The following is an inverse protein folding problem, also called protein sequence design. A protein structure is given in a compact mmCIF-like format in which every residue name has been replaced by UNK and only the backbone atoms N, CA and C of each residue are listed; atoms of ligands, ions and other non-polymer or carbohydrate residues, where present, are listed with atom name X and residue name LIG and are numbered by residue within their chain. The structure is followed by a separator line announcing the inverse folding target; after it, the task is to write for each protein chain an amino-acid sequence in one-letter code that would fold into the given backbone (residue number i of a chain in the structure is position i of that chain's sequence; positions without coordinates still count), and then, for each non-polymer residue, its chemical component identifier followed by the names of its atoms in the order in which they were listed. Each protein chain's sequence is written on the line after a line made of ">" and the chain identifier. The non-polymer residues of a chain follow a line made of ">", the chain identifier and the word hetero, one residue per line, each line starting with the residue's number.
data_IF_229983577425
#
_entry.id   IF_229983577425
#
_cell.length_a   1.000
_cell.length_b   1.000
_cell.length_c   1.000
_cell.angle_alpha   90.00
_cell.angle_beta   90.00
_cell.angle_gamma   90.00
#
_symmetry.space_group_name_H-M   'P 1'
#
loop_
_entity.id
_entity.type
_entity.pdbx_description
1 polymer ?
#
# COMPACT_ATOMS: atom_id res chain seq x y z
N UNK A 1 3.44 15.60 -2.83
CA UNK A 1 4.36 14.65 -3.49
C UNK A 1 5.71 14.68 -3.69
N UNK A 2 5.97 16.14 -4.80
CA UNK A 2 7.40 15.82 -5.31
C UNK A 2 8.72 16.14 -4.04
N UNK A 3 8.17 16.50 -3.41
CA UNK A 3 9.24 16.96 -1.77
C UNK A 3 9.60 16.00 -0.85
N UNK A 4 8.43 14.99 -1.14
CA UNK A 4 8.59 13.53 -0.19
C UNK A 4 9.45 12.64 -0.73
N UNK A 5 9.06 12.62 -2.57
CA UNK A 5 9.87 11.59 -3.10
C UNK A 5 11.05 11.89 -3.59
N UNK A 6 11.56 13.54 -3.36
CA UNK A 6 12.72 13.76 -3.40
C UNK A 6 13.73 13.49 -1.78
N UNK A 7 13.05 13.30 -0.95
CA UNK A 7 13.60 12.42 0.06
C UNK A 7 14.07 11.22 0.22
N UNK A 8 13.60 10.03 -0.82
CA UNK A 8 13.30 8.91 -0.73
C UNK A 8 13.82 8.55 -1.97
N UNK A 9 13.84 9.16 -2.89
CA UNK A 9 14.08 8.38 -4.14
C UNK A 9 15.77 8.30 -4.27
N UNK A 10 16.23 7.40 -4.99
CA UNK A 10 17.85 7.25 -4.71
C UNK A 10 18.38 6.44 -3.45
N UNK A 11 17.55 6.37 -2.42
CA UNK A 11 18.03 5.61 -1.31
C UNK A 11 18.25 4.57 -1.39
N UNK A 12 19.81 4.27 -1.07
CA UNK A 12 20.29 2.71 -0.77
C UNK A 12 20.07 2.14 0.60
N UNK A 13 19.16 1.05 0.37
CA UNK A 13 18.91 0.05 1.94
C UNK A 13 20.30 -0.84 1.65
N UNK A 14 21.10 -0.59 2.88
CA UNK A 14 22.15 -2.11 3.50
C UNK A 14 22.00 -2.82 3.88
N UNK A 15 22.27 -4.11 3.98
CA UNK A 15 22.00 -5.09 4.94
C UNK A 15 21.91 -4.67 6.59
N UNK A 16 21.39 -5.20 6.77
CA UNK A 16 20.50 -4.60 8.21
C UNK A 16 19.78 -3.52 8.24
N UNK A 17 19.64 -2.79 7.76
CA UNK A 17 19.47 -1.57 7.80
C UNK A 17 17.87 -1.23 7.82
N UNK A 18 16.85 -0.76 8.06
CA UNK A 18 15.81 0.02 8.38
C UNK A 18 15.61 1.02 7.46
N UNK A 19 14.96 0.81 6.83
CA UNK A 19 13.99 2.22 5.74
C UNK A 19 12.70 2.51 7.07
N UNK A 20 12.61 3.56 7.36
CA UNK A 20 11.66 4.32 7.95
C UNK A 20 10.73 5.78 7.05
N UNK A 21 9.43 6.07 6.47
CA UNK A 21 8.92 6.61 6.30
C UNK A 21 9.34 8.40 6.63
N UNK A 22 9.12 8.03 7.83
CA UNK A 22 8.82 9.57 8.74
C UNK A 22 10.30 9.59 8.83
N UNK A 23 11.18 8.89 9.20
CA UNK A 23 12.85 9.52 9.37
C UNK A 23 13.38 10.18 8.26
N UNK A 24 12.95 9.30 6.68
CA UNK A 24 13.37 10.02 5.75
C UNK A 24 12.75 11.47 5.25
N UNK A 25 10.89 11.33 5.37
CA UNK A 25 10.32 12.92 4.80
C UNK A 25 10.16 13.31 6.28
N UNK A 26 10.25 13.27 7.73
CA UNK A 26 10.25 13.95 8.87
C UNK A 26 8.69 14.63 8.67
N UNK A 27 8.32 15.61 9.95
CA UNK A 27 7.00 16.22 9.73
C UNK A 27 6.56 16.98 8.50
N UNK A 28 5.29 16.89 8.13
CA UNK A 28 5.17 17.27 6.89
C UNK A 28 4.07 18.44 7.06
N UNK A 29 5.13 19.33 7.05
CA UNK A 29 4.37 21.03 7.13
C UNK A 29 4.44 21.99 6.21
N UNK A 30 3.70 22.94 6.11
CA UNK A 30 3.53 23.72 5.23
C UNK A 30 5.17 24.93 4.92
N UNK A 31 5.61 25.64 6.40
CA UNK A 31 7.00 25.85 6.63
C UNK A 31 8.20 25.01 5.94
N UNK A 32 7.68 23.66 5.94
CA UNK A 32 8.51 22.95 4.74
C UNK A 32 8.14 22.73 3.37
N UNK A 33 7.20 23.69 2.77
CA UNK A 33 7.20 23.91 1.60
C UNK A 33 6.17 22.42 1.43
N UNK A 34 5.77 21.53 2.52
CA UNK A 34 4.55 20.88 2.11
C UNK A 34 3.10 21.31 1.79
N UNK A 35 2.50 21.12 0.83
CA UNK A 35 1.03 21.49 0.46
C UNK A 35 -0.05 20.60 0.97
N UNK A 36 -1.35 21.35 1.00
CA UNK A 36 -2.45 20.97 1.58
C UNK A 36 -2.94 20.14 0.48
N UNK A 37 -3.48 19.05 0.68
CA UNK A 37 -4.24 17.96 -0.33
C UNK A 37 -5.32 17.08 0.05
N UNK A 38 -5.62 16.44 -0.40
CA UNK A 38 -6.93 15.47 0.59
C UNK A 38 -6.36 14.46 0.97
N UNK A 39 -6.59 14.16 2.68
CA UNK A 39 -6.22 12.83 3.25
C UNK A 39 -7.49 12.23 3.55
N UNK A 40 -7.66 11.18 3.79
CA UNK A 40 -8.81 10.39 4.39
C UNK A 40 -8.53 10.22 6.13
N UNK A 41 -9.51 10.47 6.54
CA UNK A 41 -9.88 10.87 7.93
C UNK A 41 -10.79 9.81 8.27
N UNK A 42 -11.21 8.84 9.37
CA UNK A 42 -12.37 8.55 9.99
C UNK A 42 -13.91 8.28 8.65
N UNK A 43 -13.23 7.84 7.34
CA UNK A 43 -14.04 7.48 5.96
C UNK A 43 -14.48 9.12 5.40
N UNK A 44 -13.71 10.10 5.79
CA UNK A 44 -14.51 11.55 4.97
C UNK A 44 -12.79 12.04 4.69
N UNK A 45 -12.80 12.35 3.93
CA UNK A 45 -11.78 12.80 2.80
C UNK A 45 -11.37 14.62 3.36
N UNK A 46 -10.67 15.04 4.26
CA UNK A 46 -10.70 16.12 4.57
C UNK A 46 -9.30 17.17 4.40
N UNK A 47 -8.91 18.11 3.84
CA UNK A 47 -7.61 19.10 3.46
C UNK A 47 -6.80 19.30 4.70
N UNK A 48 -5.77 18.46 4.48
CA UNK A 48 -4.67 18.35 4.99
C UNK A 48 -3.02 18.70 4.68
N UNK A 49 -2.19 18.54 5.29
CA UNK A 49 -0.91 19.31 5.05
C UNK A 49 -0.30 17.90 4.55
N UNK A 50 0.55 17.89 3.50
CA UNK A 50 1.25 16.58 3.14
C UNK A 50 0.00 15.19 2.18
N UNK A 51 -1.18 15.73 1.89
CA UNK A 51 -2.04 14.89 1.09
C UNK A 51 -1.27 13.90 0.38
N UNK A 52 -1.88 12.87 -0.12
CA UNK A 52 -1.52 11.95 -1.06
C UNK A 52 -0.23 10.90 -0.15
N UNK A 53 0.46 11.62 0.87
CA UNK A 53 1.43 11.16 1.41
C UNK A 53 1.43 9.29 1.92
N UNK A 54 0.15 9.05 1.71
CA UNK A 54 -0.46 7.52 1.80
C UNK A 54 -0.62 6.82 0.74
N UNK A 55 -0.39 7.48 -0.66
CA UNK A 55 0.24 7.11 -1.69
C UNK A 55 1.36 6.30 -1.96
N UNK A 56 2.07 7.23 -1.75
CA UNK A 56 3.34 6.70 -1.56
C UNK A 56 4.18 5.32 -0.65
N UNK A 57 3.23 5.60 0.38
CA UNK A 57 3.39 4.30 1.36
C UNK A 57 2.77 3.03 0.93
N UNK A 58 1.73 3.51 -0.45
CA UNK A 58 0.99 2.12 -0.42
C UNK A 58 1.52 1.60 -1.49
N UNK A 59 2.60 2.59 -2.79
CA UNK A 59 3.68 2.21 -3.72
C UNK A 59 4.43 1.49 -2.84
N UNK A 60 5.22 1.98 -2.36
CA UNK A 60 6.59 1.14 -1.07
C UNK A 60 6.10 0.27 -0.62
N UNK A 61 5.43 0.21 0.02
CA UNK A 61 4.63 -1.19 0.48
C UNK A 61 4.60 -2.59 -0.38
N UNK A 62 3.26 -2.00 -1.69
CA UNK A 62 3.28 -3.09 -2.79
C UNK A 62 4.73 -3.61 -3.51
N UNK A 63 5.59 -3.15 -3.79
CA UNK A 63 6.74 -2.98 -4.20
C UNK A 63 7.59 -4.02 -3.39
N UNK A 64 7.68 -3.68 -2.26
CA UNK A 64 8.48 -4.83 -1.38
C UNK A 64 8.09 -5.95 -0.74
N UNK A 65 6.58 -6.47 -1.29
CA UNK A 65 6.01 -7.90 -1.54
C UNK A 65 6.79 -8.36 -2.19
N UNK A 66 7.72 -7.78 -3.47
CA UNK A 66 8.06 -8.56 -5.32
C UNK A 66 9.49 -8.66 -4.20
N UNK A 67 9.62 -8.50 -3.45
CA UNK A 67 11.29 -8.47 -2.47
C UNK A 67 11.48 -9.40 -1.38
N UNK A 68 12.71 -9.76 -1.59
CA UNK A 68 13.14 -10.95 -0.03
C UNK A 68 13.12 -9.83 1.19
N UNK A 69 13.00 -7.91 1.41
CA UNK A 69 12.88 -7.33 2.08
C UNK A 69 11.96 -7.47 2.89
N UNK A 70 12.02 -7.28 4.27
CA UNK A 70 10.86 -7.58 5.12
C UNK A 70 10.23 -6.32 5.82
N UNK A 71 8.78 -6.10 5.65
CA UNK A 71 7.91 -5.37 6.35
C UNK A 71 8.06 -5.44 7.59
N UNK A 72 8.85 -4.54 8.62
CA UNK A 72 8.47 -4.63 10.19
C UNK A 72 7.67 -3.74 11.18
N UNK A 73 6.97 -2.81 10.60
CA UNK A 73 5.88 -1.75 10.47
C UNK A 73 5.05 -1.67 8.96
N UNK A 74 3.52 -1.94 9.51
CA UNK A 74 2.77 -1.71 8.60
C UNK A 74 1.24 -1.96 9.28
N UNK A 75 0.80 -0.72 8.57
CA UNK A 75 -0.82 -0.61 9.19
C UNK A 75 -1.73 -0.46 8.01
N UNK A 76 -2.88 -0.96 8.38
CA UNK A 76 -4.31 -1.43 7.55
C UNK A 76 -4.85 0.12 7.26
N UNK A 77 -5.86 0.35 6.47
CA UNK A 77 -6.70 1.14 5.86
C UNK A 77 -7.90 0.61 6.66
N UNK A 78 -8.61 1.63 7.56
CA UNK A 78 -9.39 1.68 8.28
C UNK A 78 -11.17 1.36 7.59
N UNK A 79 -10.93 2.00 6.08
CA UNK A 79 -11.85 2.48 5.83
C UNK A 79 -11.51 2.07 3.83
N UNK A 80 -12.27 1.38 3.43
CA UNK A 80 -12.30 1.07 1.93
C UNK A 80 -13.27 1.69 1.01
N UNK A 81 -12.58 2.98 0.52
CA UNK A 81 -13.12 3.91 -0.09
C UNK A 81 -13.49 3.85 -1.57
N UNK A 82 -12.85 2.93 -2.54
CA UNK A 82 -13.02 2.82 -3.83
C UNK A 82 -13.45 1.31 -4.11
N UNK A 83 -14.37 1.45 -4.98
CA UNK A 83 -15.05 0.01 -5.49
C UNK A 83 -14.05 -1.09 -6.17
N UNK A 84 -14.19 -1.90 -6.91
CA UNK A 84 -12.98 -2.65 -7.34
C UNK A 84 -13.28 -2.51 -8.98
N UNK A 85 -14.07 -1.79 -9.57
CA UNK A 85 -14.24 -1.81 -10.55
C UNK A 85 -13.80 -0.72 -11.41
N UNK A 86 -12.16 -0.11 -10.49
CA UNK A 86 -10.59 0.12 -11.22
C UNK A 86 -9.84 0.03 -10.24
N UNK A 87 -9.97 -1.25 -9.60
CA UNK A 87 -9.26 -1.38 -8.70
C UNK A 87 -7.52 -2.16 -9.56
N UNK A 88 -6.20 -1.54 -8.78
CA UNK A 88 -4.97 -2.08 -10.09
C UNK A 88 -4.05 -3.10 -9.00
N UNK A 89 -4.74 -2.97 -7.82
CA UNK A 89 -3.51 -3.56 -6.76
C UNK A 89 -4.75 -4.57 -5.66
N UNK A 90 -4.71 -5.63 -5.53
CA UNK A 90 -5.37 -6.32 -4.60
C UNK A 90 -5.89 -5.26 -3.31
N UNK A 91 -7.05 -5.86 -2.40
CA UNK A 91 -7.61 -5.15 -1.85
C UNK A 91 -6.64 -5.02 -0.27
N UNK A 92 -6.58 -4.23 0.17
CA UNK A 92 -6.04 -4.09 1.58
C UNK A 92 -4.38 -4.18 0.89
N UNK A 93 -3.77 -4.29 0.05
CA UNK A 93 -2.23 -4.17 -0.56
C UNK A 93 -2.01 -2.65 -0.66
N UNK A 94 -2.39 -1.38 0.33
CA UNK A 94 -1.60 -0.36 0.94
C UNK A 94 -1.09 -0.29 2.24
N UNK A 95 -0.88 0.76 3.11
CA UNK A 95 -0.12 0.74 4.27
C UNK A 95 -0.22 2.59 4.56
N UNK A 96 -1.42 2.37 5.11
CA UNK A 96 -1.53 4.02 6.02
C UNK A 96 -0.33 4.27 7.24
N UNK A 97 -0.39 5.71 6.65
CA UNK A 97 0.69 6.67 7.79
C UNK A 97 0.43 7.91 8.05
N UNK A 98 0.85 7.75 9.51
CA UNK A 98 -0.06 9.17 10.47
C UNK A 98 1.58 9.69 11.18
N UNK A 99 1.86 10.73 10.92
CA UNK A 99 3.27 11.82 11.23
C UNK A 99 3.50 11.25 12.92
N UNK A 100 4.73 10.61 12.94
CA UNK A 100 5.04 10.43 14.42
C UNK A 100 4.15 9.27 15.02
N UNK A 101 3.19 9.01 15.05
CA UNK A 101 2.36 7.98 15.36
C UNK A 101 2.32 6.32 14.52
N UNK A 102 2.31 6.73 13.34
CA UNK A 102 2.03 5.24 12.54
C UNK A 102 3.09 5.28 11.12
N UNK A 103 3.83 4.11 11.09
CA UNK A 103 5.11 4.13 9.88
C UNK A 103 4.50 3.09 8.92
N UNK A 104 5.46 3.43 7.74
CA UNK A 104 5.89 2.33 6.98
C UNK A 104 7.36 2.11 6.89
N UNK A 105 7.60 0.79 7.62
CA UNK A 105 9.50 0.35 7.92
C UNK A 105 9.28 -0.76 7.36
N UNK A 106 10.74 -1.09 6.39
CA UNK A 106 11.04 -2.11 5.90
C UNK A 106 12.87 -2.30 5.86
N UNK A 107 12.84 -3.45 6.52
CA UNK A 107 14.12 -3.87 7.02
C UNK A 107 14.69 -4.88 5.28
N UNK A 108 16.36 -4.74 5.36
CA UNK A 108 16.86 -5.47 4.76
C UNK A 108 17.67 -6.37 5.63
N UNK A 109 17.05 -7.36 5.71
CA UNK A 109 17.80 -8.80 6.30
C UNK A 109 18.60 -9.43 5.40
N UNK A 110 18.82 -9.17 3.96
CA UNK A 110 19.63 -9.61 3.00
C UNK A 110 20.92 -9.35 3.28
N UNK A 111 21.99 -10.34 2.61
CA UNK A 111 23.70 -9.65 1.99
C UNK A 111 23.57 -8.60 0.92
N UNK A 112 22.43 -8.36 0.37
CA UNK A 112 22.55 -7.52 -0.74
C UNK A 112 22.04 -5.89 -0.61
N UNK A 113 22.82 -5.10 -1.21
CA UNK A 113 21.93 -3.56 -1.42
C UNK A 113 21.03 -3.46 -2.02
N UNK A 114 20.13 -2.52 -1.48
CA UNK A 114 19.05 -2.51 -2.29
C UNK A 114 18.64 -1.06 -2.66
N UNK A 115 17.92 -0.32 -4.04
CA UNK A 115 18.03 1.09 -3.67
C UNK A 115 16.51 1.17 -3.94
N UNK A 116 16.10 2.10 -4.01
CA UNK A 116 14.37 2.53 -3.92
C UNK A 116 14.47 3.64 -4.96
N UNK A 117 13.89 3.61 -6.15
CA UNK A 117 13.66 4.60 -7.07
C UNK A 117 11.97 4.88 -7.39
N UNK A 118 12.19 6.16 -7.40
CA UNK A 118 10.62 6.70 -7.06
C UNK A 118 10.52 8.10 -7.87
N UNK A 119 9.42 8.08 -8.51
CA UNK A 119 9.21 9.11 -9.82
C UNK A 119 7.91 9.62 -9.34
N UNK A 120 7.90 10.67 -9.85
CA UNK A 120 6.11 11.79 -10.13
C UNK A 120 6.23 11.65 -11.56
N UNK A 121 4.99 10.84 -12.11
CA UNK A 121 4.85 10.55 -13.19
C UNK A 121 3.33 12.03 -13.55
N UNK A 122 3.54 11.90 -14.79
CA UNK A 122 2.34 13.04 -15.02
C UNK A 122 0.80 12.53 -14.35
N UNK A 123 0.62 11.41 -14.60
CA UNK A 123 -0.83 10.71 -14.11
C UNK A 123 -0.70 10.11 -12.64
N UNK A 124 0.62 8.95 -13.22
CA UNK A 124 0.92 8.01 -11.25
C UNK A 124 2.00 8.20 -10.82
N UNK A 125 2.25 7.67 -9.67
CA UNK A 125 3.42 7.58 -8.81
C UNK A 125 4.11 6.05 -9.47
N UNK A 126 5.38 5.90 -9.79
CA UNK A 126 6.41 4.98 -10.31
C UNK A 126 7.31 4.85 -8.93
N UNK A 127 7.47 3.47 -9.61
CA UNK A 127 8.50 3.04 -8.79
C UNK A 127 9.32 1.94 -8.90
N UNK A 128 10.49 1.54 -8.58
CA UNK A 128 10.91 -0.16 -8.42
C UNK A 128 12.35 -0.16 -7.12
N UNK A 129 11.86 -1.18 -6.60
CA UNK A 129 13.22 -1.44 -6.06
C UNK A 129 14.39 -2.09 -6.98
N UNK A 130 15.40 -1.58 -7.10
CA UNK A 130 16.62 -2.24 -7.49
C UNK A 130 17.73 -3.05 -6.29
N UNK A 131 18.12 -4.65 -7.16
CA UNK A 131 19.24 -5.23 -5.90
C UNK A 131 20.32 -4.94 -6.67
N UNK A 132 21.71 -5.00 -6.18
CA UNK A 132 22.81 -5.19 -6.88
C UNK A 132 22.38 -6.43 -7.63
N UNK A 133 22.48 -7.20 -7.27
CA UNK A 133 22.49 -8.48 -7.31
C UNK A 133 21.43 -9.38 -8.45
N UNK A 134 21.86 -9.98 -9.00
CA UNK A 134 20.51 -10.41 -10.02
C UNK A 134 19.23 -11.44 -8.89
N UNK A 135 17.94 -11.17 -8.76
CA UNK A 135 16.74 -11.79 -7.62
C UNK A 135 17.26 -13.79 -8.28
N UNK A 136 17.15 -14.17 -7.26
CA UNK A 136 17.18 -15.63 -7.70
C UNK A 136 15.95 -16.36 -7.08
N UNK A 137 15.04 -15.68 -6.59
CA UNK A 137 13.38 -15.88 -6.50
C UNK A 137 12.42 -14.70 -7.47
N UNK A 138 11.31 -14.99 -7.91
CA UNK A 138 9.94 -14.32 -8.60
C UNK A 138 9.06 -14.53 -7.14
N UNK A 139 8.25 -13.40 -7.34
CA UNK A 139 6.82 -13.14 -6.07
C UNK A 139 5.80 -12.81 -6.58
N UNK A 140 4.80 -13.74 -6.56
CA UNK A 140 3.37 -13.46 -6.96
C UNK A 140 2.55 -13.23 -5.77
N UNK A 141 1.95 -11.77 -5.57
CA UNK A 141 1.54 -11.28 -4.95
C UNK A 141 0.19 -11.72 -5.07
N UNK A 142 -1.04 -12.57 -4.01
CA UNK A 142 -2.14 -12.91 -4.21
C UNK A 142 -3.03 -12.25 -3.24
N UNK A 143 -4.70 -12.29 -3.43
CA UNK A 143 -5.47 -12.41 -2.19
C UNK A 143 -6.51 -13.44 -1.99
N UNK A 144 -6.72 -13.73 -1.20
CA UNK A 144 -7.60 -15.12 -0.91
C UNK A 144 -8.64 -14.58 0.57
N UNK A 145 -9.75 -15.50 1.10
CA UNK A 145 -10.63 -15.29 1.99
C UNK A 145 -11.44 -14.15 1.78
N UNK A 146 -11.83 -14.04 0.42
CA UNK A 146 -12.96 -12.58 0.12
C UNK A 146 -13.94 -12.91 1.32
N UNK A 147 -14.67 -12.11 1.92
CA UNK A 147 -15.78 -11.78 2.54
C UNK A 147 -16.34 -10.09 3.23
N UNK A 148 -17.78 -10.12 2.46
CA UNK A 148 -18.36 -9.59 2.94
C UNK A 148 -19.43 -9.10 3.92
N UNK A 149 -19.36 -9.11 5.04
CA UNK A 149 -20.53 -9.06 5.89
C UNK A 149 -20.94 -8.00 6.10
N UNK A 150 -22.38 -7.86 6.17
CA UNK A 150 -23.19 -6.66 6.85
C UNK A 150 -23.35 -6.80 8.14
N UNK A 151 -23.23 -5.48 8.86
CA UNK A 151 -22.85 -5.08 10.02
C UNK A 151 -23.99 -4.39 10.74
N UNK A 152 -24.07 -4.40 12.11
CA UNK A 152 -25.42 -4.04 12.84
C UNK A 152 -25.98 -2.88 12.52
N UNK A 153 -24.71 -1.50 12.70
CA UNK A 153 -24.73 -0.17 12.55
C UNK A 153 -25.53 -0.22 10.61
N UNK A 154 -25.78 -0.89 10.13
CA UNK A 154 -26.24 -0.43 8.84
C UNK A 154 -25.10 -0.79 7.51
N UNK A 155 -23.84 -1.04 7.92
CA UNK A 155 -22.44 -0.84 7.13
C UNK A 155 -22.05 -2.17 6.56
N UNK A 156 -21.05 -2.13 5.97
CA UNK A 156 -20.66 -3.31 5.66
C UNK A 156 -19.22 -3.43 5.80
N UNK A 157 -18.52 -4.49 6.12
CA UNK A 157 -17.10 -4.44 6.48
C UNK A 157 -16.83 -5.60 5.30
N UNK A 158 -15.23 -5.69 4.87
CA UNK A 158 -14.88 -5.65 3.97
C UNK A 158 -13.82 -6.59 4.35
N UNK A 159 -13.41 -8.16 4.57
CA UNK A 159 -12.23 -8.64 4.40
C UNK A 159 -11.54 -9.41 3.42
N UNK A 160 -10.16 -9.53 3.81
CA UNK A 160 -9.06 -10.53 2.40
C UNK A 160 -7.88 -10.78 3.33
N UNK A 161 -6.99 -11.89 2.86
CA UNK A 161 -5.81 -11.68 3.13
C UNK A 161 -5.16 -11.45 1.99
N UNK A 162 -4.02 -11.16 2.30
CA UNK A 162 -2.64 -10.89 1.29
C UNK A 162 -1.60 -12.05 1.67
N UNK A 163 -1.49 -13.29 1.00
CA UNK A 163 -0.55 -13.94 0.74
C UNK A 163 0.47 -14.15 -0.30
N UNK A 164 1.66 -14.51 -1.05
CA UNK A 164 2.71 -14.16 -1.72
C UNK A 164 3.44 -15.75 -2.05
N UNK A 165 2.94 -16.49 -3.28
CA UNK A 165 4.22 -17.12 -3.29
C UNK A 165 5.55 -17.34 -3.87
N UNK A 166 6.42 -17.92 -3.52
CA UNK A 166 7.63 -17.67 -3.97
C UNK A 166 8.18 -19.14 -5.14
N UNK A 167 8.74 -18.53 -6.32
CA UNK A 167 9.29 -19.68 -7.17
C UNK A 167 10.68 -19.44 -7.35
N UNK A 168 11.27 -19.71 -7.48
CA UNK A 168 12.49 -19.95 -8.13
C UNK A 168 12.77 -19.65 -9.84
N UNK A 169 13.61 -19.18 -10.16
CA UNK A 169 14.17 -19.16 -12.03
C UNK A 169 13.21 -19.97 -12.75
N UNK A 170 13.40 -20.98 -12.47
CA UNK A 170 12.46 -22.53 -13.37
C UNK A 170 11.10 -22.05 -13.54
N UNK A 171 10.20 -21.52 -12.24
CA UNK A 171 9.13 -21.20 -12.02
C UNK A 171 8.93 -22.95 -11.27
N UNK A 172 9.48 -23.00 -10.24
CA UNK A 172 9.02 -24.31 -9.27
C UNK A 172 8.57 -23.26 -8.16
N UNK A 173 7.46 -23.55 -7.45
CA UNK A 173 6.86 -23.26 -6.55
C UNK A 173 8.20 -23.55 -5.03
N UNK A 174 8.52 -22.56 -4.70
CA UNK A 174 9.55 -22.59 -3.25
C UNK A 174 8.86 -22.68 -1.97
N UNK A 175 7.54 -21.99 -1.86
CA UNK A 175 7.02 -21.70 -0.93
C UNK A 175 5.83 -20.65 -1.07
N UNK A 176 5.05 -20.74 0.05
CA UNK A 176 3.58 -19.56 0.06
C UNK A 176 3.68 -19.08 1.47
N UNK A 177 3.81 -17.90 1.36
CA UNK A 177 4.06 -16.89 2.82
C UNK A 177 2.95 -16.17 2.84
N UNK A 178 1.95 -16.16 4.63
CA UNK A 178 1.23 -15.21 4.73
C UNK A 178 2.10 -13.64 4.82
N UNK A 179 1.43 -12.61 4.63
CA UNK A 179 1.53 -11.47 4.45
C UNK A 179 0.88 -10.78 5.24
N UNK A 180 -0.29 -10.29 5.36
CA UNK A 180 -1.62 -9.41 6.12
C UNK A 180 -2.96 -10.01 6.26
N UNK A 181 -3.90 -9.69 6.76
CA UNK A 181 -4.97 -9.90 6.86
C UNK A 181 -5.70 -8.57 7.11
N UNK A 182 -6.41 -8.30 6.20
CA UNK A 182 -7.40 -6.76 6.25
C UNK A 182 -8.74 -6.98 6.39
N UNK A 183 -9.20 -5.61 7.10
CA UNK A 183 -10.66 -5.64 7.55
C UNK A 183 -10.96 -4.06 7.20
N UNK A 184 -11.83 -3.87 6.77
CA UNK A 184 -11.86 -2.38 6.52
C UNK A 184 -13.49 -1.97 6.38
N UNK A 185 -14.01 -1.07 6.81
CA UNK A 185 -15.55 -0.75 6.22
C UNK A 185 -15.62 -0.07 5.19
N UNK A 186 -16.70 -0.61 4.80
CA UNK A 186 -17.03 -0.14 3.37
C UNK A 186 -17.76 0.89 3.58
N UNK A 187 -17.18 1.82 2.88
CA UNK A 187 -17.76 3.37 2.58
C UNK A 187 -18.99 3.73 1.01
N UNK A 188 -18.83 2.39 0.37
CA UNK A 188 -19.52 1.99 -1.01
C UNK A 188 -20.75 1.07 -0.45
N UNK A 189 -22.03 0.62 -1.24
CA UNK A 189 -22.58 -0.14 -1.24
C UNK A 189 -22.23 -1.61 -2.07
N UNK A 190 -21.89 -2.39 -1.74
CA UNK A 190 -21.46 -3.78 -2.29
C UNK A 190 -22.29 -4.17 -3.26
N UNK A 191 -23.38 -3.71 -3.94
CA UNK A 191 -24.41 -4.19 -4.86
C UNK A 191 -24.58 -3.04 -5.91
N UNK A 192 -24.48 -3.15 -7.34
CA UNK A 192 -24.55 -2.68 -8.03
C UNK A 192 -25.81 -2.15 -8.24
N UNK A 193 -26.91 -1.01 -7.84
CA UNK A 193 -28.01 -0.37 -8.27
C UNK A 193 -28.81 -0.94 -9.50
N UNK A 194 -29.06 -1.93 -9.76
CA UNK A 194 -29.52 -2.09 -11.09
C UNK A 194 -30.61 -2.20 -11.58
N UNK A 195 -30.72 -1.03 -12.45
CA UNK A 195 -31.91 -0.14 -12.87
C UNK A 195 -33.00 -1.22 -12.76
N UNK A 196 -33.75 -1.69 -12.15
CA UNK A 196 -35.24 -1.97 -12.22
C UNK A 196 -36.08 -0.85 -13.02
N UNK A 197 -35.74 -1.86 -14.02
CA UNK A 197 -36.82 -1.28 -15.42
C UNK A 197 -38.20 -1.95 -14.78
N UNK A 198 -39.04 -1.23 -14.08
CA UNK A 198 -40.67 -1.24 -13.29
C UNK A 198 -40.94 -1.69 -15.19
N UNK A 199 -41.66 -2.63 -16.27
CA UNK A 199 -42.37 -2.72 -16.92
C UNK A 199 -43.65 -2.36 -16.41
N UNK A 200 -44.31 -1.16 -16.91
CA UNK A 200 -45.47 -0.46 -16.66
C UNK A 200 -46.40 -1.91 -16.91
N UNK A 201 -47.54 -1.82 -16.16
CA UNK A 201 -48.80 -2.33 -16.56
C UNK A 201 -49.22 -2.25 -17.96
#
# INVERSE_FOLDING_TARGET
>A
MKLAVSKINGLVLKPGETFSLWRLVGKPTKAKGFSEGMVLKNGSFVPGVGGGLCQLSNLIYWMTLHTPLQVKERWRHTHDVFPDANRTQPFGSGATVVYNYIDLQIKNETPNYYQLQINVGESDLEGQWRCEQPLSHKYKVYESDHLISQEWWGGYMRHNVISRQIFDLHNNQLGDEFITENHAIMMYEPMLTGSINRCGL
#
